data_IF_181359226351
#
_entry.id   IF_181359226351
#
_cell.length_a   1.000
_cell.length_b   1.000
_cell.length_c   1.000
_cell.angle_alpha   90.00
_cell.angle_beta   90.00
_cell.angle_gamma   90.00
#
_symmetry.space_group_name_H-M   'P 1'
#
loop_
_entity.id
_entity.type
_entity.pdbx_description
1 polymer ?
#
# COMPACT_ATOMS: atom_id res chain seq x y z
N UNK A 1 -33.48 -23.39 8.61
CA UNK A 1 -33.49 -21.72 9.60
C UNK A 1 -32.17 -21.49 10.37
N UNK A 2 -31.50 -20.44 9.91
CA UNK A 2 -30.52 -19.89 10.42
C UNK A 2 -30.94 -18.64 11.71
N UNK A 3 -30.79 -18.61 12.66
CA UNK A 3 -31.61 -16.98 13.74
C UNK A 3 -30.27 -16.50 13.41
N UNK A 4 -31.50 -14.82 13.18
CA UNK A 4 -30.74 -13.88 12.50
C UNK A 4 -29.82 -13.28 12.92
N UNK A 5 -29.33 -13.14 13.57
CA UNK A 5 -27.98 -12.45 14.47
C UNK A 5 -26.32 -13.24 13.48
N UNK A 6 -26.42 -14.19 13.46
CA UNK A 6 -25.45 -14.23 12.81
C UNK A 6 -24.90 -14.54 10.84
N UNK A 7 -26.07 -14.90 10.69
CA UNK A 7 -26.02 -14.90 9.03
C UNK A 7 -26.19 -13.27 8.59
N UNK A 8 -26.84 -12.12 9.18
CA UNK A 8 -26.52 -10.77 9.03
C UNK A 8 -25.18 -10.53 8.91
N UNK A 9 -24.50 -10.86 9.95
CA UNK A 9 -22.89 -10.77 10.09
C UNK A 9 -22.22 -10.52 8.99
N UNK A 10 -22.05 -12.11 8.80
CA UNK A 10 -21.17 -12.58 7.51
C UNK A 10 -21.99 -12.07 5.97
N UNK A 11 -23.43 -11.97 6.06
CA UNK A 11 -23.98 -11.12 4.42
C UNK A 11 -23.28 -9.60 4.80
N UNK A 12 -23.27 -8.71 5.94
CA UNK A 12 -22.88 -7.45 5.50
C UNK A 12 -21.43 -7.68 5.32
N UNK A 13 -20.37 -8.24 5.98
CA UNK A 13 -19.08 -8.07 5.92
C UNK A 13 -18.55 -9.27 4.85
N UNK A 14 -19.81 -9.59 3.74
CA UNK A 14 -19.19 -10.11 2.21
C UNK A 14 -19.72 -9.06 1.25
N UNK A 15 -20.78 -8.71 1.99
CA UNK A 15 -21.39 -7.31 0.91
C UNK A 15 -20.63 -6.30 1.23
N UNK A 16 -19.99 -5.94 1.99
CA UNK A 16 -18.96 -4.45 2.72
C UNK A 16 -17.09 -5.17 2.04
N UNK A 17 -17.04 -6.73 2.31
CA UNK A 17 -15.70 -7.26 1.58
C UNK A 17 -15.55 -6.97 -0.23
N UNK A 18 -16.97 -7.23 -0.89
CA UNK A 18 -17.19 -6.42 -2.25
C UNK A 18 -16.96 -5.26 -2.71
N UNK A 19 -17.62 -4.42 -2.01
CA UNK A 19 -18.13 -3.01 -2.01
C UNK A 19 -16.62 -1.98 -2.23
N UNK A 20 -15.85 -2.64 -1.32
CA UNK A 20 -14.67 -2.11 -0.87
C UNK A 20 -13.45 -2.63 -1.27
N UNK A 21 -13.07 -3.84 -2.11
CA UNK A 21 -12.07 -4.43 -2.96
C UNK A 21 -11.76 -3.37 -3.83
N UNK A 22 -12.54 -2.82 -4.48
CA UNK A 22 -12.27 -1.59 -5.58
C UNK A 22 -11.43 -0.62 -4.98
N UNK A 23 -11.40 0.18 -3.37
CA UNK A 23 -9.85 0.96 -2.99
C UNK A 23 -9.15 0.54 -2.15
N UNK A 24 -8.96 -1.00 -1.72
CA UNK A 24 -7.69 -1.54 -1.77
C UNK A 24 -7.16 -1.98 -2.73
N UNK A 25 -8.00 -2.33 -4.15
CA UNK A 25 -7.00 -2.90 -5.14
C UNK A 25 -6.87 -1.07 -6.13
N UNK A 26 -7.22 -0.25 -5.94
CA UNK A 26 -6.56 1.08 -6.14
C UNK A 26 -5.82 1.69 -5.64
N UNK A 27 -5.00 1.04 -4.18
CA UNK A 27 -4.55 1.97 -3.03
C UNK A 27 -3.52 0.80 -3.49
N UNK A 28 -3.53 -0.71 -3.49
CA UNK A 28 -2.44 -1.38 -3.99
C UNK A 28 -2.04 -1.38 -5.13
N UNK A 29 -2.60 -0.81 -6.54
CA UNK A 29 -2.10 -0.27 -7.53
C UNK A 29 -1.42 0.93 -7.70
N UNK A 30 -1.51 1.86 -6.93
CA UNK A 30 -0.88 2.77 -7.00
C UNK A 30 0.77 3.00 -6.46
N UNK A 31 0.56 2.00 -5.15
CA UNK A 31 1.71 1.71 -4.27
C UNK A 31 2.39 1.07 -5.67
N UNK A 32 2.26 0.01 -6.49
CA UNK A 32 3.09 -0.62 -7.43
C UNK A 32 3.27 -0.12 -8.19
N UNK A 33 2.58 0.97 -9.31
CA UNK A 33 2.60 1.96 -10.35
C UNK A 33 3.52 2.91 -10.14
N UNK A 34 3.50 3.93 -8.67
CA UNK A 34 3.75 5.11 -8.71
C UNK A 34 5.51 4.76 -8.77
N UNK A 35 5.69 3.68 -7.80
CA UNK A 35 7.44 4.07 -7.59
C UNK A 35 7.98 2.99 -8.65
N UNK A 36 7.22 2.39 -9.48
CA UNK A 36 7.79 1.56 -10.71
C UNK A 36 8.09 3.12 -12.08
N UNK A 37 7.14 4.39 -12.17
CA UNK A 37 7.32 5.70 -12.82
C UNK A 37 8.39 6.04 -11.99
N UNK A 38 8.56 6.09 -11.36
CA UNK A 38 9.77 7.26 -10.60
C UNK A 38 10.98 6.65 -11.10
N UNK A 39 10.86 5.61 -10.98
CA UNK A 39 12.28 4.74 -10.97
C UNK A 39 13.47 4.75 -12.20
N UNK A 40 13.09 5.16 -13.44
CA UNK A 40 13.72 4.96 -14.70
C UNK A 40 14.41 6.95 -14.60
N UNK A 41 13.63 7.86 -14.05
CA UNK A 41 13.98 9.47 -13.62
C UNK A 41 14.67 9.57 -12.14
N UNK A 42 15.41 8.24 -11.59
CA UNK A 42 16.44 8.47 -10.30
C UNK A 42 17.14 8.74 -10.73
N UNK A 43 18.21 9.56 -10.37
CA UNK A 43 19.99 9.39 -10.52
C UNK A 43 20.60 7.89 -9.81
N UNK A 44 21.64 7.77 -10.03
CA UNK A 44 22.81 6.73 -9.95
C UNK A 44 22.70 6.82 -8.16
N UNK A 45 22.74 7.77 -8.05
CA UNK A 45 23.00 8.52 -6.41
C UNK A 45 21.68 8.20 -5.38
N UNK A 46 20.87 8.20 -5.71
CA UNK A 46 19.45 7.86 -5.57
C UNK A 46 19.13 7.14 -5.25
N UNK A 47 19.19 5.73 -6.13
CA UNK A 47 19.31 4.44 -6.79
C UNK A 47 20.24 3.70 -5.21
N UNK A 48 21.20 4.09 -5.28
CA UNK A 48 22.39 3.85 -4.44
C UNK A 48 23.24 4.66 -3.94
N UNK A 49 23.15 5.17 -2.82
CA UNK A 49 23.78 5.94 -1.95
C UNK A 49 25.38 5.85 -2.08
N UNK A 50 26.47 7.17 -2.09
CA UNK A 50 27.67 6.76 -2.17
C UNK A 50 28.23 6.38 -0.84
N UNK A 51 27.65 6.68 -0.03
CA UNK A 51 27.82 6.52 1.38
C UNK A 51 27.31 4.79 2.02
N UNK A 52 26.18 4.66 1.26
CA UNK A 52 25.31 3.36 1.60
C UNK A 52 24.19 3.85 2.69
N UNK A 53 24.37 4.99 3.22
CA UNK A 53 22.90 5.60 4.09
C UNK A 53 22.47 6.37 3.54
N UNK A 54 21.03 5.83 3.39
CA UNK A 54 20.02 7.24 2.82
C UNK A 54 19.87 8.77 3.50
N UNK A 55 20.64 9.09 4.88
CA UNK A 55 20.54 10.14 5.44
C UNK A 55 21.24 10.79 4.89
N UNK A 56 22.56 10.40 3.97
CA UNK A 56 23.37 11.35 4.02
C UNK A 56 22.40 12.05 2.46
N UNK A 57 21.58 12.00 2.45
CA UNK A 57 21.20 12.65 0.50
C UNK A 57 20.39 14.19 1.20
N UNK A 58 20.04 14.64 0.50
CA UNK A 58 19.06 15.73 0.54
C UNK A 58 18.04 15.10 0.65
N UNK A 59 16.68 15.95 1.06
CA UNK A 59 15.23 15.56 1.77
C UNK A 59 14.96 14.85 0.61
N UNK A 60 15.02 15.52 -1.05
CA UNK A 60 14.34 14.97 -2.11
C UNK A 60 15.00 14.13 -2.51
N UNK A 61 16.22 13.61 -2.81
CA UNK A 61 17.22 12.29 -3.31
C UNK A 61 16.64 11.20 -2.42
N UNK A 62 16.08 11.67 -0.51
CA UNK A 62 15.61 10.76 -0.01
C UNK A 62 14.27 9.97 -0.17
N UNK A 63 13.54 10.83 -0.59
CA UNK A 63 12.20 10.54 -1.13
C UNK A 63 12.71 9.56 -2.26
N UNK A 64 12.88 9.70 -2.99
CA UNK A 64 13.18 8.95 -4.86
C UNK A 64 14.05 7.90 -4.37
N UNK A 65 15.02 7.92 -3.79
CA UNK A 65 15.76 6.72 -2.86
C UNK A 65 14.92 5.48 -2.53
N UNK A 66 13.76 6.16 -1.39
CA UNK A 66 12.69 5.76 -0.54
C UNK A 66 11.77 5.08 -1.58
N UNK A 67 11.47 5.61 -2.59
CA UNK A 67 10.89 5.03 -3.66
C UNK A 67 11.33 4.15 -4.91
N UNK A 68 12.48 4.19 -4.93
CA UNK A 68 13.19 3.17 -5.50
C UNK A 68 13.34 1.82 -4.91
N UNK A 69 13.58 2.23 -3.69
CA UNK A 69 13.81 0.89 -2.69
C UNK A 69 12.54 0.28 -2.44
N UNK A 70 11.15 1.01 -2.43
CA UNK A 70 10.23 0.12 -2.22
C UNK A 70 9.52 -0.83 -4.05
N UNK A 71 10.23 0.02 -4.98
CA UNK A 71 10.40 -0.14 -6.12
C UNK A 71 11.11 -2.04 -6.66
N UNK A 72 11.95 -2.33 -5.46
CA UNK A 72 12.53 -3.47 -5.02
C UNK A 72 11.92 -4.16 -4.52
N UNK A 73 11.14 -3.91 -3.30
CA UNK A 73 10.10 -4.84 -2.55
C UNK A 73 8.78 -4.60 -2.73
N UNK A 74 8.01 -4.71 -4.04
CA UNK A 74 6.63 -4.24 -4.13
C UNK A 74 5.60 -5.30 -3.88
N UNK A 75 6.11 -6.24 -3.40
CA UNK A 75 5.36 -7.74 -3.17
C UNK A 75 4.92 -7.40 -1.34
N UNK A 76 6.12 -7.08 -0.61
CA UNK A 76 5.94 -7.21 1.13
C UNK A 76 5.42 -5.48 1.31
N UNK A 77 5.42 -4.55 0.60
CA UNK A 77 4.73 -3.25 0.85
C UNK A 77 3.39 -3.00 0.23
N UNK A 78 3.11 -4.06 -0.80
CA UNK A 78 1.68 -3.72 -1.23
C UNK A 78 1.05 -4.80 0.02
N UNK A 79 1.39 -5.89 0.27
CA UNK A 79 0.19 -6.65 1.48
C UNK A 79 0.25 -5.52 2.57
N UNK A 80 1.30 -4.64 2.65
CA UNK A 80 1.16 -3.49 3.82
C UNK A 80 0.19 -2.38 3.95
N UNK A 81 0.27 -1.80 2.30
CA UNK A 81 -0.69 -1.44 2.02
C UNK A 81 -2.13 -1.77 1.60
N UNK A 82 -2.06 -2.65 1.07
CA UNK A 82 -3.46 -3.65 1.08
C UNK A 82 -4.53 -3.89 2.68
N UNK A 83 -3.32 -4.27 3.65
CA UNK A 83 -3.67 -4.23 4.79
C UNK A 83 -3.92 -3.07 5.83
N UNK A 84 -3.62 -1.72 5.60
CA UNK A 84 -3.84 -0.52 5.97
C UNK A 84 -5.59 -0.07 5.52
N UNK A 85 -5.23 0.04 4.32
CA UNK A 85 -6.84 0.21 3.12
C UNK A 85 -8.10 -1.17 4.07
N UNK A 86 -7.76 -1.97 4.32
CA UNK A 86 -8.50 -2.67 4.56
C UNK A 86 -9.07 -2.53 5.97
N UNK A 87 -7.65 -2.35 7.06
CA UNK A 87 -8.38 -2.18 8.32
C UNK A 87 -8.81 -0.58 8.34
N UNK A 88 -8.45 0.21 7.81
CA UNK A 88 -9.16 1.55 8.10
C UNK A 88 -10.45 1.53 7.90
N UNK A 89 -11.03 0.45 6.65
CA UNK A 89 -12.27 0.61 6.17
C UNK A 89 -13.48 -0.26 7.12
N UNK A 90 -12.62 -1.38 7.67
CA UNK A 90 -13.43 -1.98 8.28
C UNK A 90 -13.39 -1.13 9.81
N UNK A 91 -12.60 -0.87 10.66
CA UNK A 91 -12.40 0.02 11.56
C UNK A 91 -13.68 1.59 11.50
N UNK A 92 -13.65 1.95 10.44
CA UNK A 92 -14.57 3.01 9.69
C UNK A 92 -16.04 2.64 9.56
N UNK A 93 -16.22 1.07 9.08
CA UNK A 93 -17.71 1.22 9.09
C UNK A 93 -17.82 0.57 10.53
N UNK A 94 -17.20 0.27 11.52
CA UNK A 94 -17.97 -0.74 12.63
C UNK A 94 -17.70 0.56 13.67
N UNK A 95 -17.29 1.60 13.35
CA UNK A 95 -17.25 2.77 14.26
C UNK A 95 -18.39 3.53 14.22
#
# INVERSE_FOLDING_TARGET
>A
MCNTCGCKNAEQFMTTAVKYKTPILIGIGINLVLPMLVKPFATSDEIKPPTGNAKDLTFKQQLVHMMVHHAQVPISSSIIVGTIVGLSIYIGNKL
#
